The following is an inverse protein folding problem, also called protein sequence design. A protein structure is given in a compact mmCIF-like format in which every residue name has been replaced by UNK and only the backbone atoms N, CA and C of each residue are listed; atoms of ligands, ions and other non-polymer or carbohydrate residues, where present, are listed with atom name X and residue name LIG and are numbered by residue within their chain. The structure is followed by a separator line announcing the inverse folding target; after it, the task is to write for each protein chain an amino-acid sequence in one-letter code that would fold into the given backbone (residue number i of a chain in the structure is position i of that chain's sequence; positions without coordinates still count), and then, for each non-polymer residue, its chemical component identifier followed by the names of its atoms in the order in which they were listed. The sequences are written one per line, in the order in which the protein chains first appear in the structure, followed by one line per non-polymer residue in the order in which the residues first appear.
data_IF_022199342464
#
_entry.id   IF_022199342464
#
_cell.length_a   1.000
_cell.length_b   1.000
_cell.length_c   1.000
_cell.angle_alpha   90.00
_cell.angle_beta   90.00
_cell.angle_gamma   90.00
#
_symmetry.space_group_name_H-M   'P 1'
#
loop_
_entity.id
_entity.type
_entity.pdbx_description
1 polymer ?
#
# COMPACT_ATOMS: atom_id res chain seq x y z
N UNK A 1 12.01 8.23 37.53
CA UNK A 1 11.67 7.61 36.24
C UNK A 1 10.04 7.27 36.40
N UNK A 2 9.57 7.79 35.37
CA UNK A 2 7.91 8.18 35.62
C UNK A 2 7.41 7.16 34.65
N UNK A 3 7.38 5.50 34.56
CA UNK A 3 6.43 5.39 33.69
C UNK A 3 5.18 5.70 33.17
N UNK A 4 5.20 6.12 32.26
CA UNK A 4 3.92 6.87 31.71
C UNK A 4 2.82 5.40 31.02
N UNK A 5 1.83 4.58 31.57
CA UNK A 5 1.11 3.64 31.21
C UNK A 5 0.94 3.92 29.11
N UNK A 6 0.92 2.88 28.59
CA UNK A 6 0.90 3.32 26.96
C UNK A 6 -0.43 2.81 27.51
N UNK A 7 -1.60 3.90 26.75
CA UNK A 7 -3.21 3.42 26.82
C UNK A 7 -3.53 2.67 25.95
N UNK A 8 -4.40 1.60 26.11
CA UNK A 8 -4.62 0.82 25.60
C UNK A 8 -5.13 0.88 23.95
N UNK A 9 -4.87 -0.14 23.58
CA UNK A 9 -4.33 0.14 22.14
C UNK A 9 -6.29 0.29 21.37
N UNK A 10 -6.30 0.97 20.06
CA UNK A 10 -7.65 1.56 19.34
C UNK A 10 -8.26 -0.29 19.57
N UNK A 11 -9.72 -0.87 19.85
CA UNK A 11 -10.31 -1.70 19.77
C UNK A 11 -10.40 -1.90 18.01
N UNK A 12 -9.41 -3.21 17.73
CA UNK A 12 -9.63 -3.34 16.47
C UNK A 12 -11.45 -3.46 15.82
N UNK A 13 -11.28 -2.44 14.93
CA UNK A 13 -12.65 -2.57 13.94
C UNK A 13 -12.45 -3.82 13.41
N UNK A 14 -13.52 -4.96 13.63
CA UNK A 14 -13.79 -5.78 13.03
C UNK A 14 -14.14 -5.73 11.38
N UNK A 15 -13.24 -5.68 10.48
CA UNK A 15 -13.17 -5.60 9.30
C UNK A 15 -14.57 -6.73 8.58
N UNK A 16 -15.40 -6.28 7.88
CA UNK A 16 -16.03 -7.42 7.28
C UNK A 16 -15.72 -8.22 6.39
N UNK A 17 -15.47 -9.39 6.09
CA UNK A 17 -14.51 -10.53 5.36
C UNK A 17 -15.15 -10.03 4.15
N UNK A 18 -13.34 -9.65 3.54
CA UNK A 18 -13.56 -8.84 2.40
C UNK A 18 -13.22 -10.18 0.98
N UNK A 19 -14.46 -9.91 0.25
CA UNK A 19 -14.93 -10.81 -0.70
C UNK A 19 -14.40 -10.79 -2.45
N UNK A 20 -14.93 -11.47 -3.15
CA UNK A 20 -14.42 -11.34 -4.60
C UNK A 20 -14.94 -10.48 -5.01
N UNK A 21 -16.48 -9.95 -4.42
CA UNK A 21 -17.05 -9.01 -5.27
C UNK A 21 -16.30 -7.49 -4.86
N UNK A 22 -15.76 -7.54 -3.67
CA UNK A 22 -15.17 -6.45 -3.60
C UNK A 22 -14.59 -6.04 -4.25
N UNK A 23 -13.15 -6.80 -4.41
CA UNK A 23 -12.24 -7.08 -5.22
C UNK A 23 -12.35 -6.45 -7.02
N UNK A 24 -14.09 -7.01 -7.38
CA UNK A 24 -14.39 -6.51 -8.59
C UNK A 24 -14.92 -5.60 -8.81
N UNK A 25 -15.33 -4.87 -7.45
CA UNK A 25 -15.67 -3.74 -7.06
C UNK A 25 -14.53 -2.25 -7.61
N UNK A 26 -13.62 -2.93 -6.48
CA UNK A 26 -12.05 -2.22 -6.66
C UNK A 26 -11.61 -2.24 -7.85
N UNK A 27 -11.15 -3.22 -8.98
CA UNK A 27 -10.85 -3.12 -10.16
C UNK A 27 -11.26 -1.85 -11.34
N UNK A 28 -12.97 -2.26 -11.06
CA UNK A 28 -13.60 -1.16 -11.86
C UNK A 28 -13.53 0.34 -10.69
N UNK A 29 -13.07 0.58 -10.25
CA UNK A 29 -12.57 2.29 -9.06
C UNK A 29 -11.81 2.60 -9.85
N UNK A 30 -10.48 1.72 -9.76
CA UNK A 30 -9.31 1.67 -10.44
C UNK A 30 -9.29 1.76 -11.62
N UNK A 31 -10.09 1.20 -12.34
CA UNK A 31 -10.06 1.48 -14.18
C UNK A 31 -9.47 2.61 -14.62
N UNK A 32 -8.41 2.87 -15.23
CA UNK A 32 -7.71 3.99 -15.88
C UNK A 32 -6.97 4.69 -15.67
N UNK A 33 -6.90 4.13 -13.61
CA UNK A 33 -5.67 4.76 -12.87
C UNK A 33 -4.39 4.32 -12.64
N UNK A 34 -4.82 3.01 -12.96
CA UNK A 34 -3.03 2.33 -12.78
C UNK A 34 -3.27 1.25 -13.87
N UNK A 35 -2.11 1.22 -14.28
CA UNK A 35 -1.58 0.37 -15.67
C UNK A 35 -2.15 -1.35 -15.27
N UNK A 36 -2.55 -1.61 -16.59
CA UNK A 36 -2.98 -3.37 -16.28
C UNK A 36 -1.69 -3.82 -16.58
N UNK A 37 -0.48 -3.88 -15.55
CA UNK A 37 0.46 -4.63 -15.68
C UNK A 37 0.83 -5.84 -16.22
N UNK A 38 1.74 -5.79 -17.16
CA UNK A 38 2.24 -6.81 -18.00
C UNK A 38 2.33 -8.51 -16.97
N UNK A 39 1.64 -9.87 -17.59
CA UNK A 39 2.50 -10.65 -17.18
C UNK A 39 3.39 -11.30 -18.20
N UNK A 40 4.51 -11.58 -17.20
CA UNK A 40 5.87 -12.16 -17.94
C UNK A 40 6.10 -13.57 -17.87
N UNK A 41 6.66 -14.17 -18.99
CA UNK A 41 6.97 -15.46 -18.77
C UNK A 41 8.56 -15.40 -18.70
N UNK A 42 9.44 -16.18 -18.47
CA UNK A 42 10.74 -16.85 -18.51
C UNK A 42 11.16 -18.06 -18.58
N UNK A 43 11.99 -18.33 -19.82
CA UNK A 43 11.97 -20.08 -19.90
C UNK A 43 13.26 -20.39 -19.09
N UNK A 44 13.98 -19.73 -19.07
CA UNK A 44 15.00 -19.83 -18.22
C UNK A 44 14.59 -20.12 -17.12
N UNK A 45 14.22 -19.31 -16.05
CA UNK A 45 13.33 -19.20 -14.90
C UNK A 45 12.40 -20.47 -14.74
N UNK A 46 11.97 -20.85 -15.52
CA UNK A 46 10.72 -21.97 -15.41
C UNK A 46 11.58 -23.37 -15.26
N UNK A 47 13.05 -22.91 -16.07
CA UNK A 47 13.78 -24.81 -16.23
C UNK A 47 14.57 -24.64 -14.62
N UNK A 48 14.87 -23.72 -13.75
CA UNK A 48 15.70 -23.05 -12.77
C UNK A 48 14.47 -23.47 -11.73
N UNK A 49 13.04 -23.22 -11.80
CA UNK A 49 11.87 -23.21 -10.56
C UNK A 49 11.45 -24.93 -10.90
N UNK A 50 11.64 -25.32 -11.78
CA UNK A 50 10.63 -26.80 -12.42
C UNK A 50 9.44 -26.68 -12.34
N UNK A 51 8.64 -25.59 -12.77
CA UNK A 51 7.82 -25.31 -13.06
C UNK A 51 7.18 -24.03 -13.78
N UNK A 52 5.60 -23.65 -14.52
CA UNK A 52 5.83 -22.73 -15.56
C UNK A 52 5.59 -21.38 -14.70
N UNK A 53 6.45 -20.70 -14.81
CA UNK A 53 6.35 -19.18 -13.97
C UNK A 53 5.01 -18.26 -14.65
N UNK A 54 4.51 -17.43 -13.94
CA UNK A 54 3.74 -16.32 -14.48
C UNK A 54 3.81 -15.33 -13.86
N UNK A 55 4.66 -13.88 -13.86
CA UNK A 55 5.46 -12.77 -13.35
C UNK A 55 4.36 -11.89 -13.24
N UNK A 56 3.52 -11.08 -12.65
CA UNK A 56 3.27 -10.29 -13.05
C UNK A 56 4.01 -8.67 -12.36
N UNK A 57 3.86 -8.34 -13.50
CA UNK A 57 4.90 -7.18 -13.71
C UNK A 57 5.00 -5.85 -12.49
N UNK A 58 4.27 -5.74 -11.28
CA UNK A 58 3.55 -4.81 -10.42
C UNK A 58 5.05 -3.75 -10.38
N UNK A 59 6.53 -4.14 -10.96
CA UNK A 59 7.59 -2.87 -10.26
C UNK A 59 7.30 -2.12 -11.47
N UNK A 60 6.52 -2.38 -12.54
CA UNK A 60 6.21 -1.77 -14.26
C UNK A 60 4.38 -0.66 -13.65
N UNK A 61 4.62 -1.20 -12.30
CA UNK A 61 3.25 0.00 -12.17
C UNK A 61 3.59 1.44 -11.97
N UNK A 62 2.63 2.13 -12.05
CA UNK A 62 2.44 3.53 -11.20
C UNK A 62 3.02 4.41 -10.21
N UNK A 63 4.44 4.44 -9.85
CA UNK A 63 5.03 4.89 -8.69
C UNK A 63 6.18 3.24 -8.23
N UNK A 64 5.56 2.38 -9.58
CA UNK A 64 7.09 1.52 -9.06
C UNK A 64 6.54 0.77 -8.44
N UNK A 65 5.47 0.39 -7.60
CA UNK A 65 5.50 -1.01 -7.05
C UNK A 65 3.47 -0.87 -7.20
N UNK A 66 3.00 -2.42 -6.42
CA UNK A 66 1.81 -2.92 -6.66
C UNK A 66 0.98 -1.31 -5.15
N UNK A 67 1.65 -0.81 -4.69
CA UNK A 67 0.83 0.10 -3.37
C UNK A 67 0.32 1.29 -4.30
N UNK A 68 0.07 1.83 -4.96
CA UNK A 68 -0.19 2.68 -5.94
C UNK A 68 -2.12 2.02 -5.47
N UNK A 69 -2.32 1.15 -5.90
CA UNK A 69 -3.87 0.14 -6.03
C UNK A 69 -4.45 0.32 -5.15
N UNK A 70 -4.15 0.36 -3.47
CA UNK A 70 -4.37 0.68 -2.46
C UNK A 70 -4.70 1.56 -2.31
N UNK A 71 -3.51 2.74 -2.40
CA UNK A 71 -3.30 3.75 -1.78
C UNK A 71 -4.13 4.51 -2.66
N UNK A 72 -4.53 4.81 -3.85
CA UNK A 72 -5.56 5.48 -4.63
C UNK A 72 -7.05 5.67 -4.03
N UNK A 73 -7.38 3.87 -3.57
CA UNK A 73 -8.80 3.75 -2.79
C UNK A 73 -8.54 4.26 -1.69
N UNK A 74 -8.20 4.11 -0.72
CA UNK A 74 -7.80 4.75 0.18
C UNK A 74 -7.89 5.88 0.87
N UNK A 75 -7.40 6.52 -0.07
CA UNK A 75 -7.21 8.35 -0.14
C UNK A 75 -8.44 9.02 -0.81
N UNK A 76 -8.71 8.29 -1.89
CA UNK A 76 -10.36 8.44 -1.99
C UNK A 76 -11.47 8.26 -1.39
N UNK A 77 -11.35 7.10 -0.43
CA UNK A 77 -12.22 7.39 0.66
C UNK A 77 -12.56 8.30 1.72
N UNK A 78 -11.27 8.60 1.69
CA UNK A 78 -10.70 9.97 3.27
C UNK A 78 -11.17 11.04 2.19
N UNK A 79 -11.10 11.31 0.79
CA UNK A 79 -11.24 12.74 0.28
C UNK A 79 -12.71 13.00 -0.15
N UNK A 80 -13.76 11.86 -0.11
CA UNK A 80 -14.87 12.06 -0.41
C UNK A 80 -15.61 11.74 1.06
N UNK A 81 -14.88 11.56 1.99
CA UNK A 81 -15.72 11.93 3.29
C UNK A 81 -14.91 13.17 4.15
N UNK A 82 -14.33 14.17 3.23
CA UNK A 82 -14.19 15.29 3.75
C UNK A 82 -12.68 15.38 4.27
N UNK A 83 -11.89 14.58 3.94
CA UNK A 83 -10.63 14.62 4.95
C UNK A 83 -9.82 15.96 4.00
N UNK A 84 -9.14 16.67 5.40
CA UNK A 84 -8.03 18.00 5.37
C UNK A 84 -7.11 17.67 4.18
N UNK A 85 -6.37 16.72 4.63
CA UNK A 85 -4.94 15.66 4.44
C UNK A 85 -4.84 14.50 4.83
N UNK A 86 -3.60 13.74 4.25
CA UNK A 86 -3.27 12.76 4.94
C UNK A 86 -2.27 12.27 5.11
N UNK A 87 -1.90 11.25 5.97
CA UNK A 87 -0.58 10.87 6.73
C UNK A 87 -0.45 9.48 7.04
N UNK A 88 0.71 9.07 6.64
CA UNK A 88 1.47 7.49 6.78
C UNK A 88 2.85 7.28 6.99
N UNK A 89 2.97 6.36 7.56
CA UNK A 89 4.70 6.01 8.06
C UNK A 89 4.68 4.92 6.83
N UNK A 90 5.90 4.80 6.17
CA UNK A 90 6.67 3.33 5.60
C UNK A 90 7.79 3.69 5.33
N UNK A 91 8.12 2.56 4.58
CA UNK A 91 9.97 2.74 4.36
C UNK A 91 10.17 2.92 2.80
N UNK A 92 9.07 2.82 1.99
CA UNK A 92 9.35 3.98 1.01
C UNK A 92 7.95 3.80 -0.46
N UNK A 93 7.88 2.71 -0.69
CA UNK A 93 6.69 2.33 -1.98
C UNK A 93 5.19 2.87 -1.35
N UNK A 94 4.94 2.63 0.22
CA UNK A 94 3.53 3.13 0.35
C UNK A 94 3.82 4.57 0.50
N UNK A 95 4.55 5.43 0.80
CA UNK A 95 4.56 6.61 0.78
C UNK A 95 4.56 7.11 -0.23
N UNK A 96 5.39 7.01 -1.37
CA UNK A 96 5.34 7.11 -2.75
C UNK A 96 3.56 6.93 -3.24
N UNK A 97 2.98 5.53 -3.34
CA UNK A 97 1.50 5.61 -3.38
C UNK A 97 0.67 6.44 -2.92
N UNK A 98 0.91 7.06 -1.27
CA UNK A 98 -0.13 7.89 -0.76
C UNK A 98 0.19 8.84 -1.42
N UNK A 99 1.43 9.57 -1.67
CA UNK A 99 1.41 10.95 -1.99
C UNK A 99 1.23 11.08 -3.03
N UNK A 100 1.16 10.05 -4.15
CA UNK A 100 0.56 9.83 -6.06
C UNK A 100 -0.90 10.14 -5.74
N UNK A 101 -1.58 9.58 -4.87
CA UNK A 101 -2.81 9.34 -4.57
C UNK A 101 -3.65 10.53 -4.12
N UNK A 102 -2.75 11.42 -3.01
CA UNK A 102 -3.20 12.28 -1.88
C UNK A 102 -3.24 13.83 -3.30
N UNK A 103 -1.48 13.75 -4.71
CA UNK A 103 -1.59 14.76 -5.33
C UNK A 103 -3.03 15.00 -6.37
N UNK A 104 -3.59 13.73 -6.51
CA UNK A 104 -5.02 13.90 -7.37
C UNK A 104 -6.48 14.63 -6.89
N UNK A 105 -6.45 14.38 -5.76
CA UNK A 105 -7.18 15.19 -4.88
C UNK A 105 -6.44 16.60 -4.19
N UNK A 106 -5.42 16.99 -4.59
CA UNK A 106 -5.07 18.12 -4.00
C UNK A 106 -5.01 18.32 -2.25
N UNK A 107 -5.00 16.97 -1.66
CA UNK A 107 -4.74 16.83 -0.31
C UNK A 107 -3.13 16.95 0.07
N UNK A 108 -3.20 18.00 1.04
CA UNK A 108 -1.66 18.07 1.62
C UNK A 108 -1.46 16.54 2.11
N UNK A 109 -0.09 16.39 1.94
CA UNK A 109 0.40 14.91 2.27
C UNK A 109 1.93 15.19 3.26
N UNK A 110 1.67 14.69 4.34
CA UNK A 110 2.83 14.46 5.27
C UNK A 110 3.02 12.70 5.49
N UNK A 111 4.71 12.51 4.95
CA UNK A 111 5.38 10.83 5.02
C UNK A 111 5.97 11.23 5.73
N UNK A 112 6.21 9.82 6.71
CA UNK A 112 6.65 9.98 8.05
C UNK A 112 7.85 8.37 7.43
N UNK A 113 9.32 8.96 7.41
CA UNK A 113 10.07 7.85 6.73
C UNK A 113 11.05 7.73 7.32
N UNK A 114 11.35 6.50 7.54
CA UNK A 114 12.72 6.11 8.75
C UNK A 114 14.15 7.12 8.24
N UNK A 115 14.57 7.50 9.31
CA UNK A 115 16.36 8.22 9.15
C UNK A 115 16.94 7.77 8.04
N UNK A 116 16.70 6.44 7.72
CA UNK A 116 18.00 6.10 6.53
C UNK A 116 17.16 5.79 5.38
N UNK A 117 16.32 5.91 5.11
CA UNK A 117 15.73 6.22 3.93
C UNK A 117 16.04 6.59 2.83
N UNK A 118 16.21 5.60 2.09
CA UNK A 118 17.14 5.95 0.44
C UNK A 118 16.48 7.68 -0.50
N UNK A 119 17.63 8.39 0.18
CA UNK A 119 17.71 9.80 -0.87
C UNK A 119 17.22 9.62 -2.29
N UNK A 120 16.86 8.32 -2.92
CA UNK A 120 16.03 8.49 -3.95
C UNK A 120 14.53 8.39 -4.21
N UNK A 121 13.81 8.18 -2.59
CA UNK A 121 12.82 8.03 -2.36
C UNK A 121 12.23 8.55 -1.80
N UNK A 122 12.92 9.67 -1.07
CA UNK A 122 12.84 10.87 -0.37
C UNK A 122 12.68 11.79 -1.51
N UNK A 123 13.47 11.92 -2.35
CA UNK A 123 13.26 12.85 -3.82
C UNK A 123 12.24 12.64 -4.38
N UNK A 124 11.68 11.02 -4.85
CA UNK A 124 10.58 10.96 -5.85
C UNK A 124 9.29 11.24 -4.74
N UNK A 125 9.27 11.35 -3.61
CA UNK A 125 7.72 11.90 -2.49
C UNK A 125 7.99 13.31 -3.10
N UNK A 126 9.13 13.65 -2.81
CA UNK A 126 8.94 15.47 -2.64
C UNK A 126 8.30 15.86 -4.00
N UNK A 127 8.86 14.94 -5.44
CA UNK A 127 8.58 15.53 -6.31
C UNK A 127 6.97 15.53 -6.86
N UNK A 128 6.80 15.17 -5.78
CA UNK A 128 4.38 15.25 -6.21
C UNK A 128 4.10 15.79 -5.14
N UNK A 129 5.02 16.85 -4.72
CA UNK A 129 4.35 17.70 -3.83
C UNK A 129 4.12 17.64 -2.27
N UNK A 130 4.12 16.51 -1.75
CA UNK A 130 4.17 16.05 -0.54
C UNK A 130 5.45 15.92 0.39
N UNK A 131 5.13 16.26 1.92
CA UNK A 131 6.06 16.87 3.00
C UNK A 131 6.49 15.43 3.45
N UNK A 132 7.78 15.13 3.76
CA UNK A 132 8.72 14.19 4.26
C UNK A 132 9.01 14.99 5.68
N UNK A 133 8.75 13.77 6.42
CA UNK A 133 9.46 13.92 7.99
C UNK A 133 9.91 12.43 7.97
N UNK A 134 11.51 12.92 8.89
CA UNK A 134 12.24 11.54 9.46
C UNK A 134 12.04 11.19 10.65
N UNK A 135 12.09 10.14 11.05
CA UNK A 135 11.72 9.72 12.52
C UNK A 135 12.11 7.79 12.50
N UNK A 136 13.54 8.37 13.61
CA UNK A 136 13.94 6.71 13.75
C UNK A 136 14.34 5.86 12.80
N UNK A 137 14.82 4.83 12.98
CA UNK A 137 14.55 3.37 12.07
C UNK A 137 13.39 2.65 12.57
N UNK A 138 12.62 2.51 13.58
CA UNK A 138 12.06 1.74 14.36
C UNK A 138 10.67 2.55 13.90
N UNK A 139 9.97 0.86 13.95
CA UNK A 139 7.95 1.23 13.64
C UNK A 139 7.62 2.23 14.92
N UNK A 140 8.64 1.81 15.87
CA UNK A 140 7.40 2.49 16.99
C UNK A 140 7.74 4.27 16.87
N UNK A 141 8.66 4.52 16.44
CA UNK A 141 8.74 5.86 16.49
C UNK A 141 8.41 6.59 14.95
N UNK A 142 8.62 6.09 14.59
CA UNK A 142 7.37 6.91 13.06
C UNK A 142 5.85 6.85 13.47
N UNK A 143 5.76 5.80 14.04
CA UNK A 143 4.14 5.63 14.89
C UNK A 143 3.55 6.99 15.96
N UNK A 144 4.74 6.99 16.70
CA UNK A 144 4.77 7.80 17.25
C UNK A 144 4.91 9.26 16.84
N UNK A 145 5.62 9.71 16.09
CA UNK A 145 5.64 11.01 15.20
C UNK A 145 4.65 11.02 14.14
N UNK A 146 4.02 9.99 13.76
CA UNK A 146 2.26 10.22 12.89
C UNK A 146 1.58 10.22 13.91
N UNK A 147 1.25 10.22 14.70
CA UNK A 147 0.19 10.05 16.65
C UNK A 147 0.51 12.09 16.79
N UNK A 148 1.77 12.26 16.60
CA UNK A 148 1.76 13.77 16.74
C UNK A 148 1.58 14.56 15.91
N UNK A 149 1.90 14.31 14.89
CA UNK A 149 2.01 15.24 13.46
C UNK A 149 0.03 15.10 13.19
N UNK A 150 -0.85 13.99 13.56
CA UNK A 150 -2.14 14.08 13.16
C UNK A 150 -3.05 14.81 14.11
N UNK A 151 -2.29 15.05 15.34
CA UNK A 151 -2.80 15.66 16.55
C UNK A 151 -2.74 17.66 16.27
N UNK A 152 -1.52 17.60 15.40
CA UNK A 152 -1.66 19.00 15.19
C UNK A 152 -2.23 19.68 14.10
N UNK A 153 -2.29 18.62 12.83
CA UNK A 153 -3.09 19.12 11.55
C UNK A 153 -4.40 18.63 11.44
N UNK A 154 -4.66 17.52 11.92
CA UNK A 154 -5.89 16.71 12.04
C UNK A 154 -5.83 15.95 10.90
N UNK A 155 -4.75 15.59 10.23
CA UNK A 155 -4.85 14.89 8.74
C UNK A 155 -5.14 12.83 9.29
N UNK A 156 -6.00 12.76 7.98
CA UNK A 156 -6.16 11.10 8.32
C UNK A 156 -4.84 10.23 8.08
N UNK A 157 -4.83 8.94 8.94
CA UNK A 157 -3.40 8.16 8.51
C UNK A 157 -4.02 7.26 7.21
N UNK A 158 -3.25 6.53 6.37
CA UNK A 158 -3.36 5.75 5.54
C UNK A 158 -2.43 4.79 6.15
N UNK A 159 -2.75 3.51 6.78
CA UNK A 159 -2.59 2.40 7.19
C UNK A 159 -1.66 1.71 6.00
N UNK A 160 -0.92 1.50 5.64
CA UNK A 160 -0.10 0.23 4.63
C UNK A 160 -0.80 -1.37 4.68
N UNK A 161 -1.09 -1.86 5.87
CA UNK A 161 -1.69 -2.71 6.03
C UNK A 161 -3.24 -3.05 6.59
N UNK A 162 -3.54 -2.47 7.41
CA UNK A 162 -4.94 -2.48 8.36
C UNK A 162 -6.17 -1.98 7.53
N UNK A 163 -5.61 -1.05 6.56
CA UNK A 163 -6.85 0.10 5.80
C UNK A 163 -7.45 -0.94 4.50
N UNK A 164 -8.86 -1.83 4.71
CA UNK A 164 -9.82 -2.51 3.57
C UNK A 164 -9.37 -1.87 2.86
N UNK A 165 -9.44 -0.40 2.13
CA UNK A 165 -9.83 -0.21 0.69
C UNK A 165 -7.71 -0.54 0.28
N UNK A 166 -7.26 -0.23 1.28
CA UNK A 166 -5.50 -0.50 0.73
C UNK A 166 -5.34 -2.07 0.23
N UNK A 167 -5.92 -3.43 0.94
CA UNK A 167 -5.69 -4.13 0.85
C UNK A 167 -6.59 -5.06 -0.64
N UNK A 168 -7.90 -4.05 -0.18
CA UNK A 168 -8.71 -4.53 -1.81
C UNK A 168 -8.16 -3.96 -2.74
N UNK A 169 -7.81 -2.65 -3.15
CA UNK A 169 -6.76 -2.36 -4.08
C UNK A 169 -5.48 -2.85 -4.15
N UNK A 170 -4.83 -3.70 -3.70
CA UNK A 170 -3.61 -4.49 -3.90
C UNK A 170 -4.36 -5.86 -4.57
N UNK A 171 -5.14 -6.36 -4.02
CA UNK A 171 -6.02 -8.14 -4.48
C UNK A 171 -6.15 -7.47 -6.30
N UNK A 172 -6.65 -6.58 -6.75
CA UNK A 172 -6.43 -6.31 -7.82
C UNK A 172 -5.58 -6.94 -8.45
N UNK A 173 -4.10 -6.57 -8.22
CA UNK A 173 -3.35 -6.92 -9.19
C UNK A 173 -3.17 -8.72 -9.34
N UNK A 174 -3.81 -9.37 -7.85
CA UNK A 174 -3.84 -10.70 -8.05
C UNK A 174 -5.54 -10.76 -8.91
N UNK A 175 -6.37 -9.92 -9.52
CA UNK A 175 -7.27 -10.40 -9.98
C UNK A 175 -7.04 -10.40 -11.38
N UNK A 176 -6.57 -9.37 -12.08
CA UNK A 176 -5.48 -9.08 -13.19
C UNK A 176 -4.74 -10.38 -13.75
N UNK A 177 -3.91 -10.84 -12.87
CA UNK A 177 -3.06 -12.07 -13.12
C UNK A 177 -3.87 -13.07 -13.30
N UNK A 178 -4.73 -13.55 -12.53
CA UNK A 178 -5.56 -14.85 -12.90
C UNK A 178 -6.42 -14.33 -13.94
N UNK A 179 -6.72 -13.43 -13.90
CA UNK A 179 -8.13 -12.95 -15.43
C UNK A 179 -6.38 -13.17 -17.12
N UNK A 180 -5.60 -12.35 -16.83
CA UNK A 180 -4.64 -12.85 -17.83
C UNK A 180 -4.29 -13.97 -18.81
N UNK A 181 -3.72 -14.69 -17.21
CA UNK A 181 -3.26 -16.33 -17.35
C UNK A 181 -4.22 -17.17 -17.50
N UNK A 182 -5.55 -16.77 -17.44
CA UNK A 182 -6.95 -17.81 -17.70
C UNK A 182 -7.26 -17.47 -19.23
N UNK A 183 -6.90 -16.15 -19.92
CA UNK A 183 -7.02 -15.35 -21.54
C UNK A 183 -6.12 -16.63 -22.22
N UNK A 184 -5.15 -16.70 -21.32
CA UNK A 184 -4.13 -18.15 -22.50
C UNK A 184 -4.47 -19.31 -22.31
N UNK A 185 -5.83 -19.50 -21.84
CA UNK A 185 -6.12 -21.18 -22.13
C UNK A 185 -5.26 -21.83 -20.50
N UNK A 186 -5.16 -21.23 -19.73
CA UNK A 186 -4.14 -21.81 -18.52
C UNK A 186 -4.79 -21.33 -17.18
N UNK A 187 -5.39 -22.67 -16.31
CA UNK A 187 -5.27 -22.48 -14.92
C UNK A 187 -4.06 -22.48 -14.02
N UNK A 188 -3.65 -21.26 -12.62
CA UNK A 188 -2.72 -21.33 -12.23
C UNK A 188 -3.07 -22.50 -10.99
N UNK A 189 -1.81 -23.10 -10.96
CA UNK A 189 -2.14 -24.29 -9.95
C UNK A 189 -1.53 -23.51 -8.03
N UNK A 190 -0.95 -22.73 -8.17
CA UNK A 190 -0.50 -21.97 -6.97
C UNK A 190 -0.41 -20.45 -7.78
N UNK A 191 -0.66 -19.55 -6.49
CA UNK A 191 0.03 -17.75 -6.56
C UNK A 191 0.31 -17.91 -5.42
N UNK A 192 2.22 -17.11 -5.55
CA UNK A 192 3.14 -17.09 -4.59
C UNK A 192 3.02 -15.26 -4.41
N UNK A 193 2.81 -14.82 -3.73
CA UNK A 193 2.95 -13.43 -2.81
C UNK A 193 3.93 -12.91 -1.96
N UNK A 194 4.68 -12.27 -2.22
CA UNK A 194 5.35 -11.41 -0.71
C UNK A 194 4.50 -10.90 -0.14
N UNK A 195 5.02 -11.48 1.38
CA UNK A 195 4.50 -11.01 2.59
C UNK A 195 5.77 -10.30 3.20
N UNK A 196 5.01 -9.30 3.82
CA UNK A 196 5.67 -7.89 4.89
C UNK A 196 5.13 -7.82 5.73
N UNK A 197 4.24 -6.52 6.33
CA UNK A 197 3.49 -6.61 7.53
C UNK A 197 2.54 -7.19 7.70
N UNK A 198 2.42 -8.35 7.17
CA UNK A 198 0.65 -9.15 6.63
C UNK A 198 0.67 -9.89 8.38
N UNK A 199 1.88 -9.94 8.60
CA UNK A 199 1.69 -10.98 10.35
C UNK A 199 2.52 -10.03 11.27
N UNK A 200 2.07 -8.98 12.01
CA UNK A 200 2.70 -8.73 13.69
C UNK A 200 1.72 -9.15 14.25
N UNK A 201 0.69 -10.09 14.65
CA UNK A 201 -0.42 -9.71 15.59
C UNK A 201 -0.48 -11.31 15.74
N UNK A 202 0.84 -12.05 16.66
CA UNK A 202 0.95 -13.50 17.04
C UNK A 202 2.19 -13.32 18.37
N UNK A 203 1.91 -13.66 19.49
CA UNK A 203 2.96 -13.92 20.93
C UNK A 203 3.83 -14.59 19.91
N UNK A 204 5.06 -14.47 20.65
CA UNK A 204 6.09 -14.95 21.09
C UNK A 204 6.86 -14.51 22.64
#
# INVERSE_FOLDING_TARGET
MSEHPIGPAPAAVAVPPLGRTDVERAARELAGRVWRTPVVRCEPLDAVAGAHLWLKAENLQRGGSFKVRGALLAVDELARAGSRGVIAQSTGNHAIAVALAAGEHRLPATLVLPSDAPPTKIRRIRETGAEVVTAGTLLSERTAVVAELRERHGYDPVDPYQNPQVVLGQATATAELLGQVAAEGVRLDAVVVPVGGGERGGRR
#
